data_IF_050837701217
#
_entry.id   IF_050837701217
#
_cell.length_a   1.000
_cell.length_b   1.000
_cell.length_c   1.000
_cell.angle_alpha   90.00
_cell.angle_beta   90.00
_cell.angle_gamma   90.00
#
_symmetry.space_group_name_H-M   'P 1'
#
loop_
_entity.id
_entity.type
_entity.pdbx_description
1 polymer ?
#
# COMPACT_ATOMS: atom_id res chain seq x y z
N UNK A 1 -25.50 14.09 17.39
CA UNK A 1 -24.03 13.72 18.07
C UNK A 1 -23.82 15.47 18.13
N UNK A 2 -23.54 16.29 16.73
CA UNK A 2 -23.02 17.84 17.15
C UNK A 2 -23.46 18.80 17.73
N UNK A 3 -25.09 18.49 18.01
CA UNK A 3 -25.66 19.69 18.52
C UNK A 3 -25.50 19.45 20.63
N UNK A 4 -25.29 17.63 21.05
CA UNK A 4 -25.19 17.48 22.44
C UNK A 4 -23.71 18.40 22.42
N UNK A 5 -22.77 18.22 21.91
CA UNK A 5 -21.15 18.09 22.54
C UNK A 5 -21.25 20.09 22.28
N UNK A 6 -22.17 21.11 21.68
CA UNK A 6 -22.38 22.52 21.80
C UNK A 6 -22.68 22.81 22.76
N UNK A 7 -23.84 22.09 23.23
CA UNK A 7 -24.94 22.25 24.18
C UNK A 7 -23.67 22.05 25.26
N UNK A 8 -23.33 21.33 25.49
CA UNK A 8 -22.32 20.66 26.97
C UNK A 8 -21.20 22.02 26.69
N UNK A 9 -20.70 21.83 25.61
CA UNK A 9 -19.53 23.44 25.64
C UNK A 9 -20.16 24.70 26.14
N UNK A 10 -21.51 24.94 25.91
CA UNK A 10 -22.12 26.47 26.50
C UNK A 10 -22.22 26.13 27.84
N UNK A 11 -22.88 25.40 28.42
CA UNK A 11 -23.05 24.82 29.85
C UNK A 11 -21.61 24.84 30.50
N UNK A 12 -20.38 24.28 29.94
CA UNK A 12 -19.24 24.47 30.44
C UNK A 12 -19.14 25.96 30.70
N UNK A 13 -18.85 26.42 29.68
CA UNK A 13 -18.35 28.33 29.50
C UNK A 13 -19.34 28.77 30.68
N UNK A 14 -20.97 28.62 30.92
CA UNK A 14 -21.52 29.18 31.82
C UNK A 14 -21.23 28.99 33.56
N UNK A 15 -20.72 27.97 33.33
CA UNK A 15 -20.51 27.51 34.70
C UNK A 15 -18.96 27.69 35.28
N UNK A 16 -18.29 27.73 34.04
CA UNK A 16 -17.07 28.31 34.50
C UNK A 16 -16.69 30.09 34.87
N UNK A 17 -17.68 30.59 33.70
CA UNK A 17 -18.13 32.16 34.06
C UNK A 17 -18.53 32.13 35.74
N UNK A 18 -19.58 31.89 36.31
CA UNK A 18 -20.29 31.49 37.36
C UNK A 18 -19.00 31.18 38.33
N UNK A 19 -18.23 30.55 38.32
CA UNK A 19 -17.11 30.13 39.08
C UNK A 19 -16.28 31.34 39.37
N UNK A 20 -16.06 31.77 38.33
CA UNK A 20 -14.91 33.10 38.30
C UNK A 20 -15.87 34.16 39.03
N UNK A 21 -16.55 34.32 38.95
CA UNK A 21 -17.53 35.67 39.79
C UNK A 21 -17.44 34.99 41.24
N UNK A 22 -17.40 33.43 42.04
CA UNK A 22 -17.54 33.54 43.31
C UNK A 22 -16.33 34.06 43.52
N UNK A 23 -15.51 34.90 43.27
CA UNK A 23 -14.72 35.47 44.38
C UNK A 23 -15.03 36.90 44.63
N UNK A 24 -15.58 37.30 43.48
CA UNK A 24 -16.18 38.77 43.52
C UNK A 24 -17.42 39.13 44.42
N UNK A 25 -18.49 37.49 44.66
CA UNK A 25 -19.78 37.88 45.42
C UNK A 25 -18.71 37.60 47.07
N UNK A 26 -18.36 36.88 46.98
CA UNK A 26 -17.43 36.85 48.68
C UNK A 26 -16.51 37.69 49.02
N UNK A 27 -15.93 38.71 48.06
CA UNK A 27 -15.03 40.07 47.99
C UNK A 27 -15.90 41.02 48.71
N UNK A 28 -17.05 41.35 48.33
CA UNK A 28 -18.10 42.34 48.86
C UNK A 28 -19.76 42.27 49.66
N UNK A 29 -18.86 40.69 50.24
CA UNK A 29 -20.42 40.05 50.87
C UNK A 29 -20.26 40.42 52.31
N UNK A 30 -20.99 40.83 53.27
CA UNK A 30 -20.80 41.29 54.47
C UNK A 30 -21.09 39.91 55.61
N UNK A 31 -20.95 38.55 54.95
CA UNK A 31 -21.53 37.13 56.06
C UNK A 31 -20.47 37.37 56.75
N UNK A 32 -20.66 36.71 58.11
CA UNK A 32 -19.94 36.01 58.90
C UNK A 32 -18.80 35.47 58.89
N UNK A 33 -18.62 34.80 57.51
CA UNK A 33 -17.37 33.88 57.10
C UNK A 33 -16.61 34.45 55.83
N UNK A 34 -17.41 35.61 55.34
CA UNK A 34 -17.20 35.94 53.82
C UNK A 34 -15.29 36.20 53.64
N UNK A 35 -14.83 36.26 54.24
CA UNK A 35 -13.32 36.08 54.10
C UNK A 35 -12.68 34.59 54.27
N UNK A 36 -13.33 33.77 54.72
CA UNK A 36 -12.63 32.30 54.73
C UNK A 36 -13.28 32.02 53.18
N UNK A 37 -14.72 32.23 52.80
CA UNK A 37 -15.15 31.87 51.58
C UNK A 37 -14.45 32.13 50.74
N UNK A 38 -14.09 33.74 50.63
CA UNK A 38 -13.16 34.33 49.79
C UNK A 38 -12.10 33.70 49.29
N UNK A 39 -11.30 33.04 50.12
CA UNK A 39 -10.11 32.84 49.90
C UNK A 39 -10.19 30.99 49.80
N UNK A 40 -11.39 30.37 50.12
CA UNK A 40 -11.42 29.00 49.48
C UNK A 40 -11.99 29.26 47.88
N UNK A 41 -12.59 30.05 47.36
CA UNK A 41 -13.38 30.71 45.96
C UNK A 41 -11.91 30.81 45.33
N UNK A 42 -11.05 31.88 45.73
CA UNK A 42 -9.70 32.33 45.03
C UNK A 42 -8.86 31.23 44.55
N UNK A 43 -8.48 29.94 45.93
CA UNK A 43 -8.22 28.58 45.40
C UNK A 43 -8.44 27.78 44.83
N UNK A 44 -9.81 28.07 44.56
CA UNK A 44 -10.38 27.14 43.78
C UNK A 44 -10.44 27.25 41.67
N UNK A 45 -10.59 28.81 42.19
CA UNK A 45 -10.16 29.27 40.36
C UNK A 45 -8.83 28.66 40.13
N UNK A 46 -7.64 28.64 40.96
CA UNK A 46 -6.43 28.84 40.67
C UNK A 46 -6.32 27.28 40.22
N UNK A 47 -6.79 26.43 41.62
CA UNK A 47 -6.24 25.17 41.30
C UNK A 47 -7.09 24.50 40.62
N UNK A 48 -8.15 24.38 40.11
CA UNK A 48 -9.23 24.01 39.15
C UNK A 48 -8.21 24.13 37.64
N UNK A 49 -8.04 24.98 36.82
CA UNK A 49 -7.27 25.06 35.76
C UNK A 49 -6.09 24.22 35.98
N UNK A 50 -5.38 24.51 36.65
CA UNK A 50 -4.09 23.85 36.83
C UNK A 50 -3.85 22.56 36.61
N UNK A 51 -4.82 21.85 37.94
CA UNK A 51 -5.25 20.29 37.57
C UNK A 51 -5.95 19.43 36.13
N UNK A 52 -6.83 21.00 35.92
CA UNK A 52 -7.05 20.15 34.70
C UNK A 52 -6.25 20.40 33.22
N UNK A 53 -5.23 21.16 33.67
CA UNK A 53 -4.35 21.13 32.57
C UNK A 53 -3.40 20.18 32.92
N UNK A 54 -2.95 20.10 33.76
CA UNK A 54 -1.91 18.88 34.28
C UNK A 54 -2.53 17.31 33.62
N UNK A 55 -4.23 17.42 33.96
CA UNK A 55 -4.67 15.99 33.57
C UNK A 55 -4.69 16.03 31.89
N UNK A 56 -5.12 17.02 31.55
CA UNK A 56 -4.73 17.15 30.02
C UNK A 56 -3.87 16.80 29.23
N UNK A 57 -2.80 17.26 30.05
CA UNK A 57 -1.09 17.26 29.49
C UNK A 57 -0.99 15.42 30.17
N UNK A 58 -1.11 15.14 30.95
CA UNK A 58 -1.02 13.56 31.27
C UNK A 58 -1.79 12.74 30.23
N UNK A 59 -3.01 13.33 30.11
CA UNK A 59 -4.06 12.61 28.62
C UNK A 59 -3.12 12.59 27.50
N UNK A 60 -2.50 14.02 27.19
CA UNK A 60 -2.03 13.87 25.96
C UNK A 60 -0.53 13.43 26.00
N UNK A 61 0.25 13.10 26.91
CA UNK A 61 1.72 11.64 27.33
C UNK A 61 0.97 10.68 27.32
N UNK A 62 -0.31 9.87 28.01
CA UNK A 62 -0.68 8.49 27.54
C UNK A 62 -1.28 8.52 26.41
N UNK A 63 -1.80 9.47 25.43
CA UNK A 63 -2.09 9.12 24.39
C UNK A 63 -1.00 9.54 23.39
N UNK A 64 -0.04 9.88 23.38
CA UNK A 64 1.24 9.96 23.10
C UNK A 64 1.74 8.48 22.45
N UNK A 65 1.67 7.80 23.89
CA UNK A 65 2.14 6.83 23.22
C UNK A 65 1.05 5.83 22.79
N UNK A 66 -0.14 5.82 22.69
CA UNK A 66 -1.01 5.07 22.07
C UNK A 66 -0.98 5.84 20.24
N UNK A 67 -0.18 6.50 20.54
CA UNK A 67 0.06 7.59 18.73
C UNK A 67 1.07 7.65 18.59
N UNK A 68 2.16 6.90 18.57
CA UNK A 68 3.53 6.71 17.48
C UNK A 68 3.27 4.96 16.84
N UNK A 69 1.71 5.11 16.20
CA UNK A 69 1.93 4.10 15.42
C UNK A 69 2.44 4.80 14.14
N UNK A 70 3.44 4.35 13.13
CA UNK A 70 3.95 4.80 12.14
C UNK A 70 3.19 5.28 11.21
N UNK A 71 4.15 6.50 10.09
CA UNK A 71 3.52 7.40 9.85
C UNK A 71 2.05 6.85 8.96
N UNK A 72 0.50 7.55 9.11
CA UNK A 72 -0.49 6.87 8.68
C UNK A 72 0.42 6.51 7.10
N UNK A 73 -0.15 5.71 6.14
CA UNK A 73 0.08 5.08 5.18
C UNK A 73 -1.08 5.67 4.09
N UNK A 74 -0.16 5.93 3.26
CA UNK A 74 -0.35 6.94 1.99
C UNK A 74 -0.85 6.51 0.78
N UNK A 75 0.68 5.74 0.30
CA UNK A 75 0.68 5.37 -0.81
C UNK A 75 0.75 3.63 -0.59
N UNK A 76 -0.22 2.84 -1.82
CA UNK A 76 -0.11 1.82 -1.96
C UNK A 76 0.16 1.23 -3.46
N UNK A 77 1.65 0.48 -3.06
CA UNK A 77 2.31 -0.19 -4.08
C UNK A 77 1.31 -1.63 -4.75
N UNK A 78 1.37 -1.71 -5.70
CA UNK A 78 0.87 -3.35 -6.35
C UNK A 78 2.32 -3.51 -7.26
N UNK A 79 2.37 -4.67 -7.15
CA UNK A 79 2.40 -5.68 -8.09
C UNK A 79 1.26 -6.25 -8.67
N UNK A 80 1.54 -6.50 -10.20
CA UNK A 80 0.92 -6.91 -11.44
C UNK A 80 0.42 -8.36 -11.01
N UNK A 81 1.61 -9.11 -11.37
CA UNK A 81 1.51 -10.20 -11.55
C UNK A 81 1.11 -11.34 -10.34
N UNK A 82 -0.04 -12.12 -9.68
CA UNK A 82 -0.67 -12.80 -8.75
C UNK A 82 -1.48 -12.10 -8.24
N UNK A 83 -1.30 -10.86 -8.40
CA UNK A 83 -2.35 -9.62 -7.42
C UNK A 83 -3.28 -9.31 -7.76
N UNK A 84 -3.04 -8.72 -8.76
CA UNK A 84 -3.89 -7.46 -9.67
C UNK A 84 -4.70 -8.22 -10.96
N UNK A 85 -3.75 -8.82 -11.24
CA UNK A 85 -3.27 -10.15 -12.62
C UNK A 85 -3.68 -11.87 -12.11
N UNK A 86 -4.07 -12.78 -12.85
CA UNK A 86 -3.59 -13.98 -12.53
C UNK A 86 -1.90 -14.31 -13.71
N UNK A 87 -1.12 -15.11 -13.37
CA UNK A 87 -0.10 -15.23 -14.13
C UNK A 87 -0.40 -17.34 -14.37
N UNK A 88 -0.67 -18.24 -15.37
CA UNK A 88 -0.93 -18.99 -15.72
C UNK A 88 -0.58 -19.89 -16.88
N UNK A 89 0.84 -19.66 -17.11
CA UNK A 89 1.13 -20.71 -18.01
C UNK A 89 1.46 -21.93 -18.16
N UNK A 90 1.04 -22.76 -17.15
CA UNK A 90 0.62 -24.18 -17.02
C UNK A 90 -0.57 -24.20 -17.76
N UNK A 91 -1.46 -24.08 -17.52
CA UNK A 91 -3.47 -24.25 -18.41
C UNK A 91 -2.92 -23.52 -19.84
N UNK A 92 -2.29 -22.89 -19.89
CA UNK A 92 -1.75 -21.79 -21.36
C UNK A 92 -1.10 -22.47 -22.20
N UNK A 93 0.20 -23.69 -21.10
CA UNK A 93 0.62 -24.46 -22.25
C UNK A 93 0.16 -25.95 -22.56
N UNK A 94 -0.24 -26.53 -21.52
CA UNK A 94 -1.28 -27.48 -21.66
C UNK A 94 -2.31 -27.17 -22.92
N UNK A 95 -2.84 -26.19 -23.54
CA UNK A 95 -4.09 -26.08 -24.32
C UNK A 95 -3.17 -26.24 -25.55
N UNK A 96 -1.55 -26.83 -25.89
CA UNK A 96 -1.33 -26.77 -27.40
C UNK A 96 -1.18 -28.11 -27.31
N UNK A 97 -1.43 -29.46 -26.40
CA UNK A 97 -1.78 -30.84 -26.56
C UNK A 97 -0.32 -30.99 -27.05
N UNK A 98 0.67 -31.02 -26.07
CA UNK A 98 2.01 -31.49 -26.40
C UNK A 98 2.45 -32.84 -25.62
N UNK A 99 3.02 -33.65 -25.94
CA UNK A 99 3.26 -34.92 -25.42
C UNK A 99 3.80 -34.31 -23.60
N UNK A 100 3.56 -35.12 -22.66
CA UNK A 100 4.18 -35.02 -21.16
C UNK A 100 5.62 -34.85 -21.20
N UNK A 101 6.27 -35.50 -22.25
CA UNK A 101 7.64 -35.02 -22.10
C UNK A 101 8.12 -33.70 -22.79
N UNK A 102 7.55 -33.11 -23.74
CA UNK A 102 7.64 -31.94 -24.70
C UNK A 102 7.05 -30.59 -23.75
N UNK A 103 5.95 -30.99 -23.25
CA UNK A 103 5.32 -30.19 -22.14
C UNK A 103 5.92 -29.41 -20.90
N UNK A 104 7.07 -30.65 -20.17
CA UNK A 104 7.86 -30.52 -19.41
C UNK A 104 9.39 -29.96 -20.00
N UNK A 105 9.68 -30.37 -21.52
CA UNK A 105 10.72 -29.85 -21.74
C UNK A 105 10.33 -28.26 -22.19
N UNK A 106 9.41 -27.68 -22.45
CA UNK A 106 9.14 -26.35 -22.68
C UNK A 106 9.12 -25.78 -21.51
N UNK A 107 8.44 -26.37 -20.46
CA UNK A 107 7.91 -25.04 -19.09
C UNK A 107 9.23 -25.02 -18.56
N UNK A 108 10.36 -26.33 -18.71
CA UNK A 108 11.61 -25.57 -18.05
C UNK A 108 12.55 -24.97 -18.63
N UNK A 109 12.49 -24.88 -19.98
CA UNK A 109 13.13 -24.30 -21.08
C UNK A 109 12.88 -22.67 -21.40
N UNK A 110 11.58 -22.53 -21.11
CA UNK A 110 10.58 -21.27 -21.52
C UNK A 110 10.12 -20.53 -20.04
N UNK A 111 9.30 -21.18 -19.63
CA UNK A 111 8.45 -20.50 -18.48
C UNK A 111 9.08 -20.31 -17.38
N UNK A 112 10.16 -21.40 -17.04
CA UNK A 112 10.72 -21.03 -16.04
C UNK A 112 12.48 -20.64 -15.84
N UNK A 113 12.81 -20.61 -17.33
CA UNK A 113 14.37 -20.12 -17.48
C UNK A 113 14.40 -19.20 -16.46
N UNK A 114 15.76 -18.48 -16.83
CA UNK A 114 16.31 -17.40 -16.84
C UNK A 114 16.13 -16.00 -17.49
N UNK A 115 16.09 -16.86 -18.68
CA UNK A 115 15.86 -16.03 -20.24
C UNK A 115 14.14 -15.52 -19.74
N UNK A 116 13.73 -16.32 -19.44
CA UNK A 116 11.94 -15.49 -19.12
C UNK A 116 12.12 -14.50 -17.88
N UNK A 117 12.67 -14.54 -16.97
CA UNK A 117 13.28 -13.85 -15.62
C UNK A 117 14.03 -12.57 -16.39
N UNK A 118 14.96 -12.72 -17.24
CA UNK A 118 15.56 -11.51 -17.83
C UNK A 118 15.02 -10.73 -18.92
N UNK A 119 14.39 -11.24 -19.26
CA UNK A 119 13.07 -10.80 -20.19
C UNK A 119 12.43 -9.43 -20.03
N UNK A 120 11.80 -9.49 -18.66
CA UNK A 120 11.27 -9.07 -17.75
C UNK A 120 12.17 -7.44 -17.83
N UNK A 121 13.62 -7.65 -17.58
CA UNK A 121 14.29 -6.46 -17.36
C UNK A 121 14.59 -5.61 -19.14
N UNK A 122 14.00 -5.98 -19.68
CA UNK A 122 14.20 -5.14 -20.99
C UNK A 122 15.20 -5.04 -21.43
N UNK A 123 16.62 -5.73 -21.58
CA UNK A 123 17.94 -4.97 -21.91
C UNK A 123 17.62 -5.35 -23.64
N UNK A 124 17.05 -6.61 -24.18
CA UNK A 124 17.10 -6.62 -25.78
C UNK A 124 15.77 -6.56 -26.18
N UNK A 125 15.50 -6.32 -27.47
CA UNK A 125 14.28 -6.89 -28.05
C UNK A 125 14.03 -7.97 -28.01
N UNK A 126 12.66 -8.38 -28.15
CA UNK A 126 11.72 -9.74 -28.51
C UNK A 126 12.16 -10.60 -29.40
N UNK A 127 12.64 -10.26 -30.02
CA UNK A 127 13.46 -10.96 -30.98
C UNK A 127 14.78 -11.42 -30.51
N UNK A 128 15.68 -11.36 -30.01
CA UNK A 128 16.44 -11.42 -29.54
C UNK A 128 16.84 -12.89 -28.04
N UNK A 129 15.53 -12.21 -27.78
CA UNK A 129 14.91 -13.01 -26.33
C UNK A 129 14.74 -14.69 -27.17
N UNK A 130 13.58 -14.54 -28.22
CA UNK A 130 13.51 -15.34 -28.83
C UNK A 130 14.53 -16.64 -29.33
N UNK A 131 15.74 -15.77 -30.06
CA UNK A 131 16.47 -16.73 -30.53
C UNK A 131 17.19 -17.67 -29.13
N UNK A 132 17.48 -16.86 -27.59
CA UNK A 132 17.63 -17.63 -26.61
C UNK A 132 17.08 -18.72 -26.16
N UNK A 133 15.60 -18.48 -26.33
CA UNK A 133 14.72 -19.51 -25.89
C UNK A 133 15.28 -20.85 -26.99
N UNK A 134 15.05 -20.59 -28.40
CA UNK A 134 14.94 -21.75 -29.58
C UNK A 134 16.55 -22.27 -28.71
N UNK A 135 17.27 -21.11 -28.82
CA UNK A 135 19.16 -22.27 -29.02
C UNK A 135 19.10 -23.04 -27.19
N UNK A 136 18.31 -22.67 -26.79
CA UNK A 136 17.99 -23.94 -25.22
C UNK A 136 17.51 -25.07 -25.78
N UNK A 137 16.97 -25.40 -26.92
CA UNK A 137 15.73 -26.29 -27.40
C UNK A 137 16.33 -27.06 -28.73
N UNK A 138 16.15 -28.31 -28.94
CA UNK A 138 16.46 -29.00 -29.68
C UNK A 138 15.96 -28.49 -31.43
N UNK A 139 16.64 -28.32 -32.34
CA UNK A 139 15.84 -27.57 -33.57
C UNK A 139 14.50 -27.84 -34.18
N UNK A 140 14.07 -29.41 -33.62
CA UNK A 140 12.76 -30.03 -34.27
C UNK A 140 11.76 -28.54 -33.12
N UNK A 141 11.67 -28.26 -31.90
CA UNK A 141 11.30 -27.62 -31.45
C UNK A 141 11.07 -25.94 -31.91
N UNK A 142 11.90 -25.35 -32.37
CA UNK A 142 11.53 -24.49 -33.14
C UNK A 142 10.48 -23.80 -33.49
N UNK A 143 9.41 -24.27 -34.18
CA UNK A 143 8.52 -23.99 -34.76
C UNK A 143 6.88 -23.45 -33.14
N UNK A 144 7.72 -24.66 -32.63
CA UNK A 144 6.54 -25.19 -31.58
C UNK A 144 6.71 -23.63 -30.44
N UNK A 145 8.06 -23.70 -30.13
CA UNK A 145 8.60 -22.48 -29.49
C UNK A 145 7.94 -21.04 -29.62
N UNK A 146 8.63 -20.70 -30.82
CA UNK A 146 7.94 -19.65 -31.60
C UNK A 146 6.70 -19.21 -31.16
N UNK A 147 5.36 -20.05 -31.24
CA UNK A 147 4.15 -20.46 -31.57
C UNK A 147 3.84 -20.05 -29.93
N UNK A 148 4.64 -21.02 -28.55
CA UNK A 148 4.04 -20.57 -27.60
C UNK A 148 4.60 -19.46 -26.91
N UNK A 149 5.55 -18.48 -27.24
CA UNK A 149 5.92 -17.57 -26.87
C UNK A 149 5.00 -16.17 -27.77
N UNK A 150 4.58 -16.21 -29.28
CA UNK A 150 4.18 -15.59 -29.63
C UNK A 150 2.84 -14.95 -28.68
N UNK A 151 2.01 -15.69 -28.20
CA UNK A 151 0.69 -15.84 -27.51
C UNK A 151 0.93 -15.55 -26.19
N UNK A 152 1.81 -15.11 -25.40
CA UNK A 152 2.54 -15.95 -24.07
C UNK A 152 1.52 -14.89 -23.23
N UNK A 153 1.24 -13.46 -24.00
CA UNK A 153 0.15 -12.67 -22.95
C UNK A 153 -1.42 -13.66 -22.86
N UNK A 154 -1.72 -14.64 -23.03
CA UNK A 154 -3.05 -15.19 -23.07
C UNK A 154 -2.58 -16.09 -21.87
N UNK A 155 -1.14 -15.97 -21.16
CA UNK A 155 -0.95 -16.60 -19.79
C UNK A 155 -1.48 -16.04 -18.50
N UNK A 156 -1.84 -14.24 -18.90
CA UNK A 156 -2.44 -13.28 -18.31
C UNK A 156 -4.26 -13.41 -18.14
N UNK A 157 -4.77 -13.17 -17.10
CA UNK A 157 -5.90 -12.98 -16.51
C UNK A 157 -6.35 -11.75 -15.82
N UNK A 158 -7.21 -10.93 -15.67
CA UNK A 158 -7.42 -10.01 -14.96
C UNK A 158 -8.46 -11.33 -13.62
N UNK A 159 -7.96 -10.45 -12.56
CA UNK A 159 -8.52 -10.32 -11.20
C UNK A 159 -9.74 -9.58 -11.13
N UNK A 160 -11.04 -10.59 -10.80
CA UNK A 160 -12.37 -9.89 -10.83
C UNK A 160 -12.45 -8.26 -9.69
N UNK A 161 -11.25 -8.77 -8.61
CA UNK A 161 -10.97 -7.45 -7.48
C UNK A 161 -10.62 -6.41 -8.30
N UNK A 162 -9.67 -6.79 -8.64
CA UNK A 162 -8.63 -5.85 -9.58
C UNK A 162 -9.00 -3.99 -9.78
N UNK A 163 -10.18 -4.10 -10.70
CA UNK A 163 -10.66 -2.93 -10.79
C UNK A 163 -11.53 -1.73 -9.57
N UNK A 164 -12.50 -3.54 -8.91
CA UNK A 164 -13.24 -2.38 -7.89
C UNK A 164 -12.39 -2.33 -6.41
N UNK A 165 -11.23 -3.14 -6.44
CA UNK A 165 -10.40 -2.61 -4.80
C UNK A 165 -9.43 -1.64 -4.90
N UNK A 166 -8.61 -0.94 -6.67
CA UNK A 166 -8.32 -0.13 -6.86
C UNK A 166 -8.94 1.48 -6.82
N UNK A 167 -10.06 1.19 -7.35
CA UNK A 167 -10.83 1.69 -7.00
C UNK A 167 -11.58 2.45 -5.64
N UNK A 168 -11.93 1.48 -5.22
CA UNK A 168 -12.02 1.72 -3.88
C UNK A 168 -11.01 2.42 -3.02
N UNK A 169 -9.60 2.27 -3.02
CA UNK A 169 -8.62 2.29 -2.22
C UNK A 169 -8.42 3.85 -2.62
N UNK A 170 -8.34 4.10 -4.20
CA UNK A 170 -8.23 5.64 -4.79
C UNK A 170 -9.35 6.54 -4.27
N UNK A 171 -10.96 6.32 -4.08
CA UNK A 171 -12.05 6.53 -3.60
C UNK A 171 -11.99 7.14 -2.16
N UNK A 172 -11.03 6.48 -1.50
CA UNK A 172 -10.72 6.52 0.28
C UNK A 172 -9.43 7.53 0.42
N UNK A 173 -9.04 8.22 -0.61
CA UNK A 173 -7.85 9.24 -0.67
C UNK A 173 -6.68 8.32 -0.64
N UNK A 174 -6.35 7.00 -0.88
CA UNK A 174 -4.76 6.56 -1.27
C UNK A 174 -4.45 7.36 -2.61
N UNK A 175 -2.70 7.11 -2.74
CA UNK A 175 -2.15 7.34 -3.57
C UNK A 175 -1.94 5.74 -3.87
N UNK A 176 -2.05 5.62 -5.61
CA UNK A 176 -1.83 4.32 -5.90
C UNK A 176 -0.93 3.96 -6.74
N UNK A 177 0.15 3.03 -6.92
CA UNK A 177 1.67 2.95 -7.92
C UNK A 177 1.39 1.20 -8.25
N UNK A 178 1.84 1.26 -9.01
CA UNK A 178 2.89 -0.01 -9.49
C UNK A 178 4.06 -0.18 -9.88
N UNK A 179 4.44 -1.31 -9.12
CA UNK A 179 5.76 -1.95 -9.41
C UNK A 179 5.59 -3.54 -9.72
N UNK A 180 6.20 -3.41 -11.16
CA UNK A 180 5.96 -5.07 -11.36
C UNK A 180 6.78 -5.28 -12.51
N UNK A 181 7.15 -6.61 -12.40
CA UNK A 181 8.28 -6.93 -13.41
C UNK A 181 7.38 -8.06 -14.42
N UNK A 182 8.27 -7.11 -15.54
CA UNK A 182 7.00 -7.40 -16.79
C UNK A 182 7.67 -6.85 -18.17
N UNK A 183 7.73 -8.03 -19.34
CA UNK A 183 8.59 -7.55 -20.45
C UNK A 183 7.43 -6.58 -21.33
N UNK A 184 8.19 -6.17 -22.10
CA UNK A 184 7.59 -4.92 -22.81
C UNK A 184 6.68 -6.04 -23.96
N UNK A 185 7.13 -7.08 -24.63
CA UNK A 185 6.17 -7.87 -25.53
C UNK A 185 4.87 -8.17 -24.83
N UNK A 186 5.15 -9.41 -23.65
CA UNK A 186 3.48 -9.10 -22.30
C UNK A 186 2.83 -7.95 -22.77
N UNK A 187 3.44 -6.89 -22.07
CA UNK A 187 3.02 -5.37 -21.77
C UNK A 187 2.17 -5.17 -23.08
N UNK A 188 2.77 -5.21 -24.22
CA UNK A 188 2.37 -4.56 -25.30
C UNK A 188 0.57 -5.38 -25.58
N UNK A 189 0.84 -7.13 -25.52
CA UNK A 189 -0.45 -7.68 -25.84
C UNK A 189 -1.50 -7.27 -24.09
N UNK A 190 -1.05 -7.35 -23.24
CA UNK A 190 -2.51 -7.49 -21.88
C UNK A 190 -2.71 -5.57 -21.68
N UNK A 191 -1.66 -4.92 -21.73
CA UNK A 191 -1.91 -3.63 -21.27
C UNK A 191 -3.52 -3.07 -21.98
N UNK A 192 -3.90 -3.52 -23.10
CA UNK A 192 -5.06 -3.23 -23.56
C UNK A 192 -5.88 -4.03 -23.07
N UNK A 193 -6.89 -3.82 -22.29
CA UNK A 193 -8.09 -4.68 -21.95
C UNK A 193 -7.87 -5.58 -21.13
N UNK A 194 -6.43 -6.02 -20.71
CA UNK A 194 -6.50 -6.33 -19.30
C UNK A 194 -6.12 -6.10 -17.98
N UNK A 195 -5.59 -4.83 -18.02
CA UNK A 195 -5.61 -3.81 -17.09
C UNK A 195 -6.27 -2.17 -16.89
N UNK A 196 -7.30 -2.75 -17.25
CA UNK A 196 -8.14 -0.91 -16.81
C UNK A 196 -7.72 -0.49 -15.64
N UNK A 197 -7.39 -1.03 -14.47
CA UNK A 197 -7.42 -0.30 -12.92
C UNK A 197 -6.11 0.60 -13.07
N UNK A 198 -5.28 0.52 -14.59
CA UNK A 198 -4.05 1.14 -14.36
C UNK A 198 -4.73 2.77 -14.60
N UNK A 199 -5.32 3.42 -14.79
CA UNK A 199 -6.74 4.69 -14.74
C UNK A 199 -6.67 5.25 -13.32
N UNK A 200 -6.71 4.06 -12.22
CA UNK A 200 -6.37 4.30 -10.70
C UNK A 200 -5.42 4.72 -10.18
N UNK A 201 -4.38 4.38 -11.43
CA UNK A 201 -2.45 4.58 -10.87
C UNK A 201 -2.34 6.02 -10.73
N UNK A 202 -1.59 6.63 -9.51
CA UNK A 202 -1.23 8.09 -9.88
C UNK A 202 0.73 7.62 -10.94
N UNK A 203 0.88 6.34 -10.48
CA UNK A 203 2.29 6.34 -11.08
C UNK A 203 2.41 4.70 -11.43
N UNK A 204 2.87 4.30 -12.33
CA UNK A 204 3.06 2.77 -12.77
C UNK A 204 4.96 3.26 -13.44
N UNK A 205 5.54 1.62 -12.78
CA UNK A 205 6.93 1.24 -13.50
C UNK A 205 6.64 0.17 -13.26
N UNK A 206 6.69 -0.37 -14.89
CA UNK A 206 7.72 -1.66 -15.62
C UNK A 206 9.01 -2.07 -15.53
N UNK A 207 9.53 -3.19 -14.89
CA UNK A 207 11.00 -3.29 -15.22
C UNK A 207 11.66 -2.93 -16.82
N UNK A 208 10.80 -3.30 -17.72
CA UNK A 208 10.86 -3.41 -18.72
C UNK A 208 11.08 -1.99 -19.42
N UNK A 209 10.45 -1.03 -18.90
CA UNK A 209 10.10 0.70 -18.76
C UNK A 209 11.26 1.25 -18.70
N UNK A 210 12.19 0.69 -17.67
CA UNK A 210 13.36 1.16 -16.77
C UNK A 210 14.42 0.96 -16.86
N UNK A 211 14.52 -0.82 -17.17
CA UNK A 211 15.55 -1.60 -17.50
C UNK A 211 16.22 -1.97 -16.08
N UNK A 212 15.58 -2.26 -14.90
CA UNK A 212 15.83 -2.46 -13.41
C UNK A 212 14.58 -3.52 -13.41
N UNK A 213 14.53 -4.44 -12.43
CA UNK A 213 13.97 -5.70 -11.81
C UNK A 213 13.87 -6.07 -10.19
N UNK A 214 12.92 -6.32 -10.00
CA UNK A 214 12.83 -6.73 -8.39
C UNK A 214 13.75 -7.97 -8.60
N UNK A 215 14.36 -8.38 -7.07
CA UNK A 215 14.46 -7.75 -5.77
C UNK A 215 15.38 -6.67 -5.70
N UNK A 216 16.25 -6.45 -7.51
CA UNK A 216 16.89 -5.07 -7.14
C UNK A 216 16.39 -3.83 -6.48
N UNK A 217 17.54 -3.10 -5.63
CA UNK A 217 17.23 -2.18 -4.93
C UNK A 217 17.15 -0.94 -5.51
N UNK A 218 17.27 -0.81 -7.00
CA UNK A 218 17.35 0.28 -7.65
C UNK A 218 16.07 0.61 -8.89
N UNK A 219 15.19 -0.30 -8.73
CA UNK A 219 13.65 -0.59 -8.94
C UNK A 219 12.90 0.50 -7.85
N UNK A 220 13.14 0.22 -7.03
CA UNK A 220 12.66 0.62 -5.71
C UNK A 220 12.69 1.78 -5.45
N UNK A 221 14.34 2.28 -5.37
CA UNK A 221 14.67 3.73 -5.70
C UNK A 221 14.07 4.11 -6.86
N UNK A 222 14.40 3.67 -7.75
CA UNK A 222 13.50 4.68 -8.78
C UNK A 222 11.77 4.75 -8.92
N UNK A 223 11.07 3.94 -7.94
CA UNK A 223 10.19 4.36 -7.78
C UNK A 223 9.84 5.53 -6.79
N UNK A 224 10.25 5.13 -5.95
CA UNK A 224 10.01 6.36 -4.68
C UNK A 224 10.92 7.49 -4.84
N UNK A 225 11.94 7.72 -5.84
CA UNK A 225 12.54 9.20 -6.35
C UNK A 225 11.75 9.48 -7.38
N UNK A 226 10.96 8.75 -8.28
CA UNK A 226 10.16 9.49 -9.46
C UNK A 226 9.05 9.70 -9.23
N UNK A 227 8.60 9.56 -7.87
CA UNK A 227 6.89 9.60 -7.09
C UNK A 227 7.14 10.58 -5.69
N UNK A 228 8.06 10.76 -5.62
CA UNK A 228 8.21 11.41 -4.38
C UNK A 228 8.39 10.95 -3.48
N UNK A 229 8.41 9.57 -2.98
CA UNK A 229 7.40 8.55 -1.62
C UNK A 229 8.13 8.93 -0.89
N UNK A 230 7.65 8.92 0.58
CA UNK A 230 8.53 8.39 1.39
C UNK A 230 8.09 6.97 1.92
N UNK A 231 9.20 6.01 2.20
CA UNK A 231 9.20 4.50 2.64
C UNK A 231 8.36 4.38 3.84
N UNK A 232 8.53 5.06 4.59
CA UNK A 232 7.48 4.99 5.84
C UNK A 232 5.69 5.09 5.65
N UNK A 233 5.74 5.99 4.48
CA UNK A 233 4.03 6.45 4.39
C UNK A 233 3.91 5.26 3.20
N UNK A 234 4.84 4.24 2.99
CA UNK A 234 4.21 3.19 1.85
C UNK A 234 4.10 1.98 2.41
N UNK A 235 2.93 1.16 1.48
CA UNK A 235 3.15 -0.15 1.88
C UNK A 235 3.08 -0.97 0.14
N UNK A 236 3.98 -1.60 0.16
CA UNK A 236 4.16 -2.84 -1.43
C UNK A 236 3.52 -4.11 -0.93
N UNK A 237 2.43 -4.52 -1.89
CA UNK A 237 1.82 -5.84 -2.24
C UNK A 237 2.53 -6.39 -2.92
N UNK A 238 3.24 -7.83 -3.02
CA UNK A 238 3.93 -8.66 -4.19
C UNK A 238 3.80 -9.81 -3.29
N UNK A 239 3.41 -10.61 -4.40
CA UNK A 239 3.25 -12.66 -3.79
C UNK A 239 4.66 -13.24 -3.81
N UNK A 240 5.67 -12.27 -4.17
CA UNK A 240 6.83 -12.96 -4.09
C UNK A 240 7.92 -12.68 -2.78
N UNK A 241 8.18 -13.25 -1.43
CA UNK A 241 8.91 -13.21 -0.56
C UNK A 241 10.29 -12.27 -0.83
N UNK A 242 11.00 -12.79 -1.55
CA UNK A 242 12.29 -12.02 -2.09
C UNK A 242 12.10 -10.27 -2.06
N UNK A 243 10.61 -10.24 -3.09
CA UNK A 243 10.46 -8.88 -3.26
C UNK A 243 10.16 -7.96 -2.30
N UNK A 244 9.52 -8.90 -1.58
CA UNK A 244 8.87 -7.86 -0.04
C UNK A 244 10.03 -7.75 1.08
N UNK A 245 11.25 -8.66 0.79
CA UNK A 245 12.44 -8.54 1.67
C UNK A 245 13.37 -7.40 1.08
N UNK A 246 13.78 -6.83 -0.35
CA UNK A 246 13.53 -5.70 -0.74
C UNK A 246 13.28 -4.33 -0.44
N UNK A 247 11.94 -4.55 -0.48
CA UNK A 247 11.23 -3.20 -0.03
C UNK A 247 11.26 -3.21 1.23
N UNK A 248 11.38 -3.84 2.17
CA UNK A 248 11.79 -3.53 4.01
C UNK A 248 13.14 -3.21 4.18
N UNK A 249 13.96 -3.58 3.14
CA UNK A 249 15.56 -2.94 3.23
C UNK A 249 15.59 -1.45 2.84
N UNK A 250 14.56 -0.95 2.22
CA UNK A 250 14.39 0.47 1.66
C UNK A 250 13.77 0.99 2.69
N UNK A 251 13.24 0.54 3.67
CA UNK A 251 12.26 1.37 4.64
C UNK A 251 10.34 1.28 4.65
N UNK A 252 10.36 0.62 3.18
CA UNK A 252 9.15 0.16 2.64
C UNK A 252 7.87 -0.85 3.41
N UNK A 253 7.16 -0.74 4.21
CA UNK A 253 6.51 -1.22 4.39
C UNK A 253 6.04 -2.37 3.54
N UNK A 254 5.93 -4.36 3.69
CA UNK A 254 6.01 -5.01 2.30
C UNK A 254 4.70 -5.87 3.27
N UNK A 255 3.51 -6.02 2.32
CA UNK A 255 2.74 -7.27 2.90
C UNK A 255 3.14 -8.14 1.35
N UNK A 256 3.55 -9.10 1.55
CA UNK A 256 2.94 -10.80 1.46
C UNK A 256 1.73 -11.38 0.84
N UNK A 257 1.66 -10.93 -0.79
CA UNK A 257 0.10 -11.34 -1.04
C UNK A 257 -0.15 -12.61 -1.07
N UNK A 258 -1.11 -13.26 -0.56
CA UNK A 258 -1.88 -14.37 -0.71
C UNK A 258 -3.27 -14.24 -1.41
N UNK A 259 -3.85 -13.63 -0.99
CA UNK A 259 -5.03 -13.33 -1.08
C UNK A 259 -5.86 -11.64 -0.45
N UNK A 260 -6.79 -11.67 -1.16
CA UNK A 260 -7.76 -9.87 -1.26
C UNK A 260 -8.22 -9.79 0.10
N UNK A 261 -8.44 -10.83 0.77
CA UNK A 261 -9.27 -11.19 2.16
C UNK A 261 -8.07 -11.05 3.09
N UNK A 262 -6.86 -11.50 2.98
CA UNK A 262 -5.34 -11.32 3.74
C UNK A 262 -5.24 -10.09 3.39
N UNK A 263 -4.79 -9.50 2.27
CA UNK A 263 -4.19 -8.55 2.46
C UNK A 263 -5.06 -7.01 2.78
N UNK A 264 -6.23 -6.98 2.67
CA UNK A 264 -7.22 -6.01 3.44
C UNK A 264 -7.17 -5.94 5.10
N UNK A 265 -6.93 -6.97 5.58
CA UNK A 265 -7.06 -7.49 7.02
C UNK A 265 -5.13 -6.80 7.50
N UNK A 266 -3.93 -7.15 6.60
CA UNK A 266 -3.17 -6.38 7.18
C UNK A 266 -2.78 -5.02 6.45
N UNK A 267 -3.37 -4.78 5.06
CA UNK A 267 -3.37 -2.85 5.43
C UNK A 267 -4.67 -2.55 6.96
N UNK A 268 -5.35 -3.22 7.18
CA UNK A 268 -5.93 -2.41 8.18
C UNK A 268 -4.78 -2.45 9.64
N UNK A 269 -4.40 -3.17 9.26
CA UNK A 269 -3.33 -3.46 10.45
C UNK A 269 -2.56 -2.08 10.48
N UNK A 270 -2.24 -1.68 9.73
CA UNK A 270 -1.63 -0.41 8.91
C UNK A 270 -1.68 0.89 8.58
N UNK A 271 -3.54 1.09 9.20
CA UNK A 271 -4.71 1.83 9.34
C UNK A 271 -4.87 2.28 7.79
N UNK A 272 -4.91 1.31 6.92
CA UNK A 272 -5.76 1.56 5.41
C UNK A 272 -6.94 0.70 5.99
N UNK A 273 -8.26 1.54 5.10
CA UNK A 273 -9.33 1.48 5.61
C UNK A 273 -10.10 0.90 4.18
#
# INVERSE_FOLDING_TARGET
MKNFKRAAAILGVVVLLAVCCLPMIFAFGSGDNAQGNFKAAVGTVILVPVLAYVFLMVYKLLKKEEKEVAGEVKNIIFDVGQVLVSYDWESYLKAFHFSAEEEKLIAEKVFKSQIWNERDRGLFPEEEYRKQFIAELPAEYEADVKRVIEESGKTIGIKDYAETWTSYLKSQGYHLYILSNYSQFMLDQTRPGKMPFLKNMDGVIFSCEVQQIKPEADIYETLLSRFGLKPEESVFLDDRPENCEAARKLGIHAIEFHDLKQAAKELEKLGVK
#
